data_IF_269677186649
#
_entry.id   IF_269677186649
#
_cell.length_a   1.000
_cell.length_b   1.000
_cell.length_c   1.000
_cell.angle_alpha   90.00
_cell.angle_beta   90.00
_cell.angle_gamma   90.00
#
_symmetry.space_group_name_H-M   'P 1'
#
loop_
_entity.id
_entity.type
_entity.pdbx_description
1 polymer ?
#
# COMPACT_ATOMS: atom_id res chain seq x y z
N UNK A 1 9.40 26.19 39.52
CA UNK A 1 8.69 25.12 38.85
C UNK A 1 9.00 24.07 38.75
N UNK A 2 8.68 23.34 39.12
CA UNK A 2 9.55 21.72 39.03
C UNK A 2 8.76 21.23 37.91
N UNK A 3 9.73 20.55 37.05
CA UNK A 3 9.04 19.58 35.89
C UNK A 3 8.55 18.41 35.98
N UNK A 4 7.46 18.64 35.30
CA UNK A 4 6.69 16.87 35.54
C UNK A 4 7.85 15.60 34.76
N UNK A 5 7.78 14.50 35.62
CA UNK A 5 8.82 13.49 35.11
C UNK A 5 7.85 13.12 33.67
N UNK A 6 8.61 12.98 32.74
CA UNK A 6 8.41 12.13 31.28
C UNK A 6 7.90 10.73 31.89
N UNK A 7 6.11 10.46 31.76
CA UNK A 7 6.07 8.90 31.92
C UNK A 7 6.50 8.45 31.02
N UNK A 8 7.29 7.13 30.83
CA UNK A 8 7.76 6.64 29.59
C UNK A 8 6.26 5.61 29.60
N UNK A 9 5.98 5.50 28.16
CA UNK A 9 4.79 4.44 27.29
C UNK A 9 4.56 2.96 28.12
N UNK A 10 3.59 2.54 28.97
CA UNK A 10 3.56 1.34 29.33
C UNK A 10 4.07 0.61 28.14
N UNK A 11 5.42 -0.30 28.75
CA UNK A 11 5.93 -1.41 27.89
C UNK A 11 4.50 -2.71 27.08
N UNK A 12 4.61 -2.81 26.03
CA UNK A 12 3.59 -4.10 25.99
C UNK A 12 3.37 -5.10 26.82
N UNK A 13 2.68 -5.85 26.87
CA UNK A 13 2.40 -7.32 27.53
C UNK A 13 3.09 -8.34 26.51
N UNK A 14 3.86 -8.77 26.97
CA UNK A 14 4.37 -10.17 26.21
C UNK A 14 3.40 -11.03 25.13
N UNK A 15 2.17 -10.99 25.34
CA UNK A 15 1.17 -11.63 24.46
C UNK A 15 0.61 -10.34 23.74
N UNK A 16 0.78 -9.22 23.87
CA UNK A 16 0.57 -8.12 23.00
C UNK A 16 1.90 -8.34 21.46
N UNK A 17 3.77 -7.94 22.62
CA UNK A 17 4.40 -7.95 21.29
C UNK A 17 4.03 -9.60 20.59
N UNK A 18 3.60 -10.81 21.05
CA UNK A 18 3.74 -12.34 20.13
C UNK A 18 2.51 -11.94 19.06
N UNK A 19 1.21 -11.28 19.44
CA UNK A 19 0.76 -10.75 18.51
C UNK A 19 0.74 -9.59 17.74
N UNK A 20 1.69 -9.23 18.03
CA UNK A 20 2.18 -7.92 17.01
C UNK A 20 2.82 -8.56 16.23
N UNK A 21 4.19 -9.81 16.46
CA UNK A 21 5.07 -10.40 16.01
C UNK A 21 4.31 -11.13 14.46
N UNK A 22 3.02 -12.17 15.52
CA UNK A 22 2.57 -12.97 14.42
C UNK A 22 1.97 -12.00 13.44
N UNK A 23 1.42 -10.57 13.59
CA UNK A 23 0.97 -10.14 12.18
C UNK A 23 -0.61 -9.46 12.62
N UNK A 24 -0.67 -9.51 14.22
CA UNK A 24 -2.76 -9.30 14.33
C UNK A 24 -1.91 -7.53 14.48
N UNK A 25 -3.10 -6.90 13.51
CA UNK A 25 -2.80 -5.50 13.63
C UNK A 25 -4.56 -5.39 14.53
N UNK A 26 -4.28 -4.32 15.65
CA UNK A 26 -5.28 -4.02 16.66
C UNK A 26 -5.69 -3.37 16.55
N UNK A 27 -5.81 -2.60 15.02
CA UNK A 27 -6.92 -1.61 14.84
C UNK A 27 -8.42 -1.54 14.64
N UNK A 28 -8.34 -0.74 15.51
CA UNK A 28 -10.75 -1.33 15.40
C UNK A 28 -11.57 -1.03 14.10
N UNK A 29 -11.28 -1.86 13.76
CA UNK A 29 -13.04 -1.94 12.18
C UNK A 29 -14.04 -1.60 12.59
N UNK A 30 -14.49 -0.66 12.71
CA UNK A 30 -16.28 -0.42 12.97
C UNK A 30 -17.00 -1.55 13.15
N UNK A 31 -18.30 -1.85 13.80
CA UNK A 31 -19.67 -2.81 14.47
C UNK A 31 -20.50 -2.06 12.93
N UNK A 32 -20.39 -1.46 11.72
CA UNK A 32 -21.10 -0.80 10.81
C UNK A 32 -20.30 -1.40 9.66
N UNK A 33 -18.76 -1.30 9.66
CA UNK A 33 -17.99 -2.02 8.48
C UNK A 33 -18.04 -3.41 8.39
N UNK A 34 -17.89 -4.13 9.66
CA UNK A 34 -18.04 -5.78 9.89
C UNK A 34 -19.29 -6.05 9.36
N UNK A 35 -20.39 -5.64 10.05
CA UNK A 35 -21.83 -6.23 9.61
C UNK A 35 -22.27 -5.78 7.71
N UNK A 36 -22.01 -4.92 7.67
CA UNK A 36 -21.85 -4.46 5.77
C UNK A 36 -21.07 -6.11 5.51
N UNK A 37 -19.50 -6.19 5.71
CA UNK A 37 -18.76 -7.27 5.31
C UNK A 37 -19.51 -9.10 5.28
N UNK A 38 -20.08 -9.07 6.40
CA UNK A 38 -20.53 -10.57 7.05
C UNK A 38 -22.11 -10.44 5.62
N UNK A 39 -23.03 -9.34 6.16
CA UNK A 39 -24.28 -9.61 5.34
C UNK A 39 -24.21 -9.49 3.33
N UNK A 40 -23.44 -8.32 3.38
CA UNK A 40 -22.62 -8.60 1.61
C UNK A 40 -21.89 -9.80 1.45
N UNK A 41 -21.32 -10.35 2.16
CA UNK A 41 -20.72 -11.77 1.07
C UNK A 41 -21.82 -12.49 1.69
N UNK A 42 -22.63 -12.73 2.94
CA UNK A 42 -23.47 -13.56 2.54
C UNK A 42 -24.85 -13.73 1.33
N UNK A 43 -25.01 -12.39 1.10
CA UNK A 43 -25.84 -12.10 0.31
C UNK A 43 -25.15 -12.32 -1.46
N UNK A 44 -23.93 -11.82 -1.48
CA UNK A 44 -23.32 -12.04 -2.79
C UNK A 44 -23.12 -13.85 -3.28
N UNK A 45 -22.85 -14.60 -2.08
CA UNK A 45 -22.61 -16.18 -1.83
C UNK A 45 -24.02 -16.55 -2.23
N UNK A 46 -25.05 -16.26 -1.66
CA UNK A 46 -26.60 -16.92 -1.95
C UNK A 46 -26.27 -16.35 -3.66
N UNK A 47 -26.38 -15.15 -3.84
CA UNK A 47 -26.84 -14.82 -5.67
C UNK A 47 -25.68 -16.11 -6.84
N UNK A 48 -24.24 -15.89 -5.95
CA UNK A 48 -23.77 -16.91 -7.08
C UNK A 48 -24.17 -18.04 -6.84
N UNK A 49 -24.62 -18.82 -5.36
CA UNK A 49 -25.12 -20.19 -5.71
C UNK A 49 -26.07 -20.52 -6.42
N UNK A 50 -26.92 -19.11 -6.54
CA UNK A 50 -28.60 -19.40 -7.35
C UNK A 50 -27.92 -19.47 -8.73
N UNK A 51 -27.26 -18.17 -9.38
CA UNK A 51 -26.63 -18.42 -10.59
C UNK A 51 -26.27 -19.96 -11.18
N UNK A 52 -25.25 -20.63 -10.26
CA UNK A 52 -24.76 -21.78 -10.19
C UNK A 52 -25.80 -22.85 -10.61
N UNK A 53 -26.66 -22.96 -9.53
CA UNK A 53 -27.82 -23.97 -9.05
C UNK A 53 -28.05 -23.46 -10.97
N UNK A 54 -28.57 -22.53 -11.44
CA UNK A 54 -29.29 -22.31 -12.95
C UNK A 54 -29.00 -22.95 -14.31
N UNK A 55 -27.52 -23.25 -14.20
CA UNK A 55 -26.73 -23.53 -14.87
C UNK A 55 -26.45 -24.81 -15.22
N UNK A 56 -26.57 -25.30 -16.79
CA UNK A 56 -26.33 -26.81 -17.05
C UNK A 56 -25.93 -27.43 -16.68
N UNK A 57 -25.55 -28.72 -15.93
CA UNK A 57 -24.80 -29.82 -14.91
C UNK A 57 -24.93 -28.96 -13.85
N UNK A 58 -25.95 -28.34 -12.88
CA UNK A 58 -26.57 -27.75 -11.80
C UNK A 58 -25.69 -28.77 -10.42
N UNK A 59 -24.81 -28.97 -10.71
CA UNK A 59 -23.63 -29.52 -9.27
C UNK A 59 -22.83 -28.97 -8.82
N UNK A 60 -22.29 -27.98 -8.70
CA UNK A 60 -20.78 -27.34 -9.12
C UNK A 60 -20.33 -26.84 -7.21
N UNK A 61 -20.49 -28.12 -6.08
CA UNK A 61 -20.25 -27.79 -4.77
C UNK A 61 -18.75 -27.52 -5.27
N UNK A 62 -17.76 -27.96 -6.26
CA UNK A 62 -16.49 -27.96 -6.07
C UNK A 62 -15.86 -26.58 -6.38
N UNK A 63 -16.06 -25.27 -6.89
CA UNK A 63 -15.43 -24.04 -7.11
C UNK A 63 -16.40 -23.01 -6.04
N UNK A 64 -16.54 -23.44 -4.85
CA UNK A 64 -17.54 -23.30 -4.34
C UNK A 64 -16.15 -22.05 -2.84
N UNK A 65 -15.33 -23.10 -3.08
CA UNK A 65 -13.85 -22.66 -1.90
C UNK A 65 -13.10 -21.48 -2.37
N UNK A 66 -12.99 -21.51 -3.49
CA UNK A 66 -12.27 -20.57 -4.25
C UNK A 66 -12.57 -18.88 -4.27
N UNK A 67 -14.29 -19.28 -4.62
CA UNK A 67 -15.12 -18.38 -5.02
C UNK A 67 -15.14 -17.25 -3.46
N UNK A 68 -15.88 -18.43 -2.48
CA UNK A 68 -15.43 -18.05 -1.10
C UNK A 68 -14.72 -17.18 -0.17
N UNK A 69 -13.62 -17.78 -0.85
CA UNK A 69 -12.25 -17.18 -0.35
C UNK A 69 -12.10 -15.39 -0.89
N UNK A 70 -12.25 -15.39 -2.23
CA UNK A 70 -12.48 -14.23 -3.11
C UNK A 70 -13.69 -13.59 -2.31
N UNK A 71 -14.65 -13.58 -2.08
CA UNK A 71 -15.66 -13.03 -1.45
C UNK A 71 -15.56 -12.75 0.00
N UNK A 72 -14.74 -13.18 0.78
CA UNK A 72 -14.33 -13.15 2.05
C UNK A 72 -13.21 -11.42 1.98
N UNK A 73 -12.15 -11.75 0.86
CA UNK A 73 -10.96 -10.49 0.90
C UNK A 73 -12.01 -9.68 -0.06
N UNK A 74 -13.14 -9.45 -1.16
CA UNK A 74 -13.67 -8.62 -1.73
C UNK A 74 -14.15 -7.43 -0.62
N UNK A 75 -14.99 -8.64 0.61
CA UNK A 75 -16.12 -7.80 1.50
C UNK A 75 -15.48 -7.15 2.51
N UNK A 76 -14.31 -7.81 2.89
CA UNK A 76 -13.33 -7.67 4.13
C UNK A 76 -12.50 -5.95 3.94
N UNK A 77 -11.47 -6.21 2.28
CA UNK A 77 -10.95 -5.24 2.22
C UNK A 77 -11.31 -5.11 0.56
N UNK A 78 -12.46 -4.15 0.51
CA UNK A 78 -12.84 -3.64 -0.95
C UNK A 78 -11.96 -2.60 -1.67
N UNK A 79 -10.97 -1.53 -0.99
CA UNK A 79 -9.98 -1.31 -2.15
C UNK A 79 -8.92 -1.83 -2.04
N UNK A 80 -8.80 -2.94 -1.37
CA UNK A 80 -7.66 -3.76 -0.97
C UNK A 80 -6.96 -3.62 -2.78
N UNK A 81 -5.80 -4.17 -3.03
CA UNK A 81 -5.18 -4.14 -4.72
C UNK A 81 -5.57 -5.38 -5.00
N UNK A 82 -5.56 -6.38 -4.77
CA UNK A 82 -5.54 -8.16 -4.30
C UNK A 82 -7.69 -8.15 -4.73
N UNK A 83 -7.93 -7.66 -4.28
CA UNK A 83 -9.55 -7.58 -4.07
C UNK A 83 -10.30 -6.89 -5.29
N UNK A 84 -9.29 -6.10 -6.36
CA UNK A 84 -10.19 -4.94 -7.13
C UNK A 84 -10.57 -5.83 -8.05
N UNK A 85 -11.49 -5.80 -9.48
CA UNK A 85 -11.77 -6.45 -10.40
C UNK A 85 -10.65 -7.22 -10.87
N UNK A 86 -9.86 -6.70 -11.55
CA UNK A 86 -8.77 -6.85 -12.46
C UNK A 86 -8.40 -8.45 -11.45
N UNK A 87 -7.17 -8.28 -10.63
CA UNK A 87 -6.71 -9.59 -9.68
C UNK A 87 -8.27 -10.49 -9.70
N UNK A 88 -9.42 -9.91 -9.35
CA UNK A 88 -10.24 -11.50 -9.29
C UNK A 88 -10.72 -12.28 -10.69
N UNK A 89 -11.16 -11.22 -11.28
CA UNK A 89 -11.85 -12.08 -12.85
C UNK A 89 -10.42 -12.17 -13.53
N UNK A 90 -9.32 -11.88 -13.85
CA UNK A 90 -8.06 -12.22 -14.73
C UNK A 90 -7.16 -12.82 -13.86
N UNK A 91 -7.11 -13.04 -12.80
CA UNK A 91 -5.74 -13.96 -11.96
C UNK A 91 -7.22 -15.55 -11.59
N UNK A 92 -8.00 -14.96 -12.09
CA UNK A 92 -9.04 -16.84 -11.84
C UNK A 92 -8.84 -17.41 -12.86
N UNK A 93 -9.28 -16.68 -14.21
CA UNK A 93 -9.39 -17.10 -15.65
C UNK A 93 -7.63 -17.64 -16.19
N UNK A 94 -6.69 -16.80 -15.95
CA UNK A 94 -5.53 -17.15 -15.97
C UNK A 94 -5.23 -18.53 -15.48
N UNK A 95 -5.18 -18.53 -13.91
CA UNK A 95 -4.86 -19.46 -13.01
C UNK A 95 -5.60 -20.93 -13.72
N UNK A 96 -6.88 -20.74 -14.22
CA UNK A 96 -7.61 -21.96 -14.39
C UNK A 96 -7.72 -22.85 -15.60
N UNK A 97 -6.88 -21.60 -16.40
CA UNK A 97 -6.39 -22.01 -18.16
C UNK A 97 -5.06 -22.42 -17.50
N UNK A 98 -4.51 -22.22 -16.77
CA UNK A 98 -3.18 -22.94 -16.43
C UNK A 98 -3.13 -24.10 -15.73
N UNK A 99 -4.20 -24.21 -15.15
CA UNK A 99 -4.64 -25.73 -14.36
C UNK A 99 -5.34 -26.59 -15.47
N UNK A 100 -6.33 -26.06 -16.09
CA UNK A 100 -6.47 -27.13 -17.04
C UNK A 100 -5.53 -27.82 -18.20
N UNK A 101 -4.40 -26.74 -18.64
CA UNK A 101 -3.69 -26.75 -19.65
C UNK A 101 -2.95 -27.95 -18.73
N UNK A 102 -2.04 -27.96 -17.68
CA UNK A 102 -1.08 -28.95 -16.98
C UNK A 102 -1.95 -30.37 -16.88
N UNK A 103 -3.09 -29.76 -16.49
CA UNK A 103 -3.95 -31.21 -16.00
C UNK A 103 -3.89 -31.87 -17.17
N UNK A 104 -4.16 -31.56 -18.12
CA UNK A 104 -4.35 -32.63 -19.52
C UNK A 104 -2.85 -32.79 -20.02
N UNK A 105 -1.91 -32.12 -20.24
CA UNK A 105 -0.47 -32.01 -20.37
C UNK A 105 0.40 -33.03 -19.28
N UNK A 106 0.19 -32.50 -18.33
CA UNK A 106 1.33 -33.48 -16.83
C UNK A 106 0.35 -34.27 -16.19
N UNK A 107 -1.18 -34.65 -16.40
CA UNK A 107 -1.66 -35.30 -15.62
C UNK A 107 -2.37 -34.80 -14.13
N UNK A 108 -3.25 -35.41 -13.47
CA UNK A 108 -3.50 -35.42 -12.28
C UNK A 108 -2.39 -35.63 -11.43
N UNK A 109 -2.07 -34.82 -10.00
CA UNK A 109 -1.06 -35.13 -8.92
C UNK A 109 -0.39 -34.30 -8.45
N UNK A 110 -0.17 -34.84 -7.27
CA UNK A 110 0.84 -33.67 -6.34
C UNK A 110 1.88 -32.51 -7.08
N UNK A 111 2.62 -33.31 -7.82
CA UNK A 111 3.48 -32.92 -8.85
C UNK A 111 3.08 -32.48 -9.75
N UNK A 112 2.18 -32.22 -10.62
CA UNK A 112 1.28 -31.16 -11.62
C UNK A 112 0.26 -30.43 -10.54
N UNK A 113 -0.37 -30.23 -9.55
CA UNK A 113 -0.42 -29.73 -8.95
C UNK A 113 0.43 -28.58 -8.30
N UNK A 114 1.96 -28.79 -7.92
CA UNK A 114 2.85 -28.09 -7.44
C UNK A 114 3.61 -26.94 -8.63
N UNK A 115 3.83 -27.45 -9.85
CA UNK A 115 4.16 -27.32 -10.89
C UNK A 115 3.02 -26.24 -11.03
N UNK A 116 1.62 -26.10 -11.40
CA UNK A 116 0.97 -25.61 -12.12
C UNK A 116 0.71 -24.08 -11.04
N UNK A 117 0.76 -24.23 -9.79
CA UNK A 117 0.45 -23.17 -8.62
C UNK A 117 1.50 -22.40 -8.88
N UNK A 118 2.97 -23.01 -8.77
CA UNK A 118 4.42 -22.61 -8.90
C UNK A 118 4.27 -21.41 -10.88
N UNK A 119 3.56 -22.09 -11.73
CA UNK A 119 3.19 -21.25 -12.74
C UNK A 119 2.15 -20.74 -12.53
N UNK A 120 0.62 -20.67 -11.70
CA UNK A 120 0.01 -19.49 -11.61
C UNK A 120 0.75 -18.31 -10.72
N UNK A 121 1.63 -18.22 -9.75
CA UNK A 121 1.92 -17.14 -9.27
C UNK A 121 3.34 -16.40 -9.97
N UNK A 122 3.72 -16.75 -11.16
CA UNK A 122 4.35 -16.61 -12.05
C UNK A 122 3.63 -15.91 -12.86
N UNK A 123 2.49 -16.45 -13.56
CA UNK A 123 1.62 -15.64 -14.47
C UNK A 123 0.96 -14.25 -13.90
N UNK A 124 0.07 -14.96 -12.45
CA UNK A 124 -0.25 -13.42 -11.98
C UNK A 124 0.91 -12.05 -11.30
N UNK A 125 1.85 -12.60 -11.24
CA UNK A 125 3.07 -11.40 -10.92
C UNK A 125 3.19 -10.93 -12.12
N UNK A 126 3.53 -11.23 -13.77
CA UNK A 126 3.62 -10.85 -15.05
C UNK A 126 2.67 -10.01 -15.29
N UNK A 127 1.27 -10.99 -14.54
CA UNK A 127 -0.27 -10.05 -15.36
C UNK A 127 -0.44 -8.75 -14.33
N UNK A 128 -0.09 -8.64 -13.57
CA UNK A 128 -0.25 -7.60 -12.32
C UNK A 128 -1.85 -8.07 -11.71
N UNK A 129 -2.02 -9.04 -12.01
CA UNK A 129 -3.56 -9.73 -11.49
C UNK A 129 -3.62 -10.73 -10.10
N UNK A 130 -2.51 -10.40 -8.99
CA UNK A 130 -2.54 -10.75 -8.07
C UNK A 130 -3.79 -11.46 -7.08
N UNK A 131 -4.39 -12.35 -7.01
CA UNK A 131 -5.13 -12.70 -6.29
C UNK A 131 -5.15 -14.18 -5.87
N UNK A 132 -4.67 -14.72 -4.38
CA UNK A 132 -4.51 -15.59 -3.99
C UNK A 132 -5.61 -16.78 -4.21
N UNK A 133 -6.72 -16.37 -4.23
CA UNK A 133 -8.06 -17.50 -4.06
C UNK A 133 -7.93 -18.08 -5.68
N UNK A 134 -7.76 -17.28 -6.44
CA UNK A 134 -7.20 -18.00 -7.74
C UNK A 134 -6.10 -19.21 -8.13
N UNK A 135 -5.20 -19.26 -7.47
CA UNK A 135 -4.31 -20.12 -7.21
C UNK A 135 -5.43 -21.47 -6.65
N UNK A 136 -6.24 -21.18 -5.90
CA UNK A 136 -6.97 -22.26 -5.63
C UNK A 136 -8.15 -23.07 -6.58
N UNK A 137 -8.37 -22.01 -7.12
CA UNK A 137 -9.64 -22.35 -8.71
C UNK A 137 -8.37 -23.62 -9.55
N UNK A 138 -6.90 -23.25 -9.74
CA UNK A 138 -5.71 -24.31 -10.20
C UNK A 138 -5.58 -25.13 -9.88
N UNK A 139 -6.02 -25.06 -8.55
CA UNK A 139 -5.79 -26.74 -8.03
C UNK A 139 -7.20 -27.71 -8.13
N UNK A 140 -8.20 -26.74 -8.23
CA UNK A 140 -9.84 -27.37 -8.39
C UNK A 140 -9.13 -28.26 -10.10
N UNK A 141 -8.64 -27.58 -11.00
CA UNK A 141 -8.43 -27.98 -12.42
C UNK A 141 -7.29 -29.22 -12.22
N UNK A 142 -6.92 -29.48 -11.69
CA UNK A 142 -5.91 -30.60 -11.36
C UNK A 142 -5.87 -31.42 -10.46
N UNK A 143 -7.07 -31.33 -9.72
CA UNK A 143 -7.38 -31.96 -8.33
C UNK A 143 -8.62 -32.40 -8.16
N UNK A 144 -9.72 -31.90 -8.89
CA UNK A 144 -11.26 -32.25 -8.87
C UNK A 144 -11.40 -33.14 -9.48
N UNK A 145 -10.77 -34.03 -9.71
CA UNK A 145 -11.43 -35.25 -10.28
C UNK A 145 -12.31 -35.27 -11.81
N UNK A 146 -12.55 -36.35 -12.31
CA UNK A 146 -13.15 -36.45 -13.78
C UNK A 146 -14.65 -35.94 -13.84
N UNK A 147 -14.91 -35.18 -13.35
CA UNK A 147 -16.14 -34.14 -13.21
C UNK A 147 -15.19 -32.97 -13.76
N UNK A 148 -14.58 -32.28 -13.36
CA UNK A 148 -13.47 -31.28 -13.60
C UNK A 148 -12.61 -31.40 -14.71
N UNK A 149 -11.73 -32.23 -14.96
CA UNK A 149 -11.27 -32.66 -15.75
C UNK A 149 -11.63 -33.40 -17.31
N UNK A 150 -12.99 -33.49 -17.25
CA UNK A 150 -13.74 -34.01 -18.17
C UNK A 150 -14.15 -32.51 -18.86
N UNK A 151 -14.62 -31.83 -18.03
CA UNK A 151 -15.09 -30.31 -18.66
C UNK A 151 -14.06 -29.55 -19.24
N UNK A 152 -12.74 -29.90 -19.02
CA UNK A 152 -11.40 -29.21 -19.48
C UNK A 152 -11.59 -27.68 -20.12
N UNK A 153 -11.39 -27.13 -21.02
CA UNK A 153 -11.02 -25.67 -21.07
C UNK A 153 -12.81 -24.89 -20.66
N UNK A 154 -14.25 -25.78 -20.90
CA UNK A 154 -14.94 -25.24 -20.44
C UNK A 154 -15.35 -24.73 -19.10
N UNK A 155 -14.56 -25.82 -18.04
CA UNK A 155 -14.42 -24.95 -16.99
C UNK A 155 -14.23 -23.59 -16.32
N UNK A 156 -13.40 -23.10 -16.77
CA UNK A 156 -12.91 -21.79 -16.98
C UNK A 156 -14.22 -20.99 -17.40
N UNK A 157 -14.77 -21.35 -18.37
CA UNK A 157 -15.98 -20.36 -19.57
C UNK A 157 -16.88 -20.57 -18.36
N UNK A 158 -17.64 -21.98 -17.81
CA UNK A 158 -19.06 -21.76 -17.18
C UNK A 158 -18.86 -22.63 -16.17
N UNK A 159 -18.33 -22.76 -15.36
CA UNK A 159 -18.49 -22.35 -13.87
C UNK A 159 -17.37 -20.81 -13.32
N UNK A 160 -15.97 -20.67 -14.12
CA UNK A 160 -15.35 -19.97 -13.41
C UNK A 160 -15.53 -18.81 -13.41
N UNK A 161 -15.78 -18.44 -15.30
CA UNK A 161 -15.87 -17.00 -15.00
C UNK A 161 -17.18 -16.12 -14.88
N UNK A 162 -18.16 -17.11 -15.10
CA UNK A 162 -19.78 -17.06 -14.38
C UNK A 162 -19.26 -17.01 -13.09
N UNK A 163 -18.83 -17.34 -12.00
CA UNK A 163 -19.26 -17.41 -10.53
C UNK A 163 -18.21 -15.82 -9.99
N UNK A 164 -17.15 -15.52 -11.10
CA UNK A 164 -16.60 -14.10 -10.82
C UNK A 164 -17.14 -12.82 -11.40
N UNK A 165 -17.60 -13.48 -12.48
CA UNK A 165 -18.72 -11.64 -13.07
C UNK A 165 -19.30 -11.57 -11.86
N UNK A 166 -20.16 -12.71 -11.46
CA UNK A 166 -21.68 -12.69 -10.76
C UNK A 166 -21.21 -11.98 -9.39
N UNK A 167 -19.98 -12.56 -8.70
CA UNK A 167 -19.58 -11.72 -7.33
C UNK A 167 -19.49 -10.49 -7.52
N UNK A 168 -18.50 -10.37 -8.48
CA UNK A 168 -17.59 -8.79 -8.65
C UNK A 168 -19.29 -7.68 -9.10
N UNK A 169 -20.08 -8.25 -9.76
CA UNK A 169 -21.40 -7.53 -9.83
C UNK A 169 -22.10 -7.19 -9.07
N UNK A 170 -21.91 -8.57 -7.98
CA UNK A 170 -22.73 -8.77 -6.53
C UNK A 170 -22.13 -7.51 -5.45
N UNK A 171 -20.86 -7.51 -5.63
CA UNK A 171 -19.76 -6.16 -4.98
C UNK A 171 -19.92 -5.04 -5.29
N UNK A 172 -20.23 -4.67 -6.44
CA UNK A 172 -20.37 -3.36 -7.02
C UNK A 172 -21.57 -3.28 -6.38
N UNK A 173 -22.75 -3.54 -6.70
CA UNK A 173 -24.26 -3.41 -6.11
C UNK A 173 -23.88 -3.24 -4.84
N UNK A 174 -24.02 -4.46 -3.86
CA UNK A 174 -24.05 -4.08 -2.68
C UNK A 174 -22.98 -2.90 -1.92
N UNK A 175 -22.04 -2.73 -2.75
CA UNK A 175 -20.63 -1.74 -1.85
C UNK A 175 -21.11 -0.37 -2.59
N UNK A 176 -21.97 -0.23 -3.48
CA UNK A 176 -23.16 1.22 -3.92
C UNK A 176 -23.04 1.91 -3.25
N UNK A 177 -24.15 1.77 -2.22
CA UNK A 177 -24.75 2.86 -1.08
C UNK A 177 -23.69 3.29 -0.14
N UNK A 178 -22.71 2.44 0.16
CA UNK A 178 -21.70 2.65 1.00
C UNK A 178 -20.69 3.96 0.61
N UNK A 179 -20.44 4.88 1.16
CA UNK A 179 -19.66 6.17 -0.10
C UNK A 179 -18.42 5.59 0.55
N UNK A 180 -18.03 5.14 1.85
CA UNK A 180 -16.63 4.32 2.18
C UNK A 180 -16.14 3.51 1.80
N UNK A 181 -17.02 2.80 0.94
CA UNK A 181 -16.64 1.19 0.74
C UNK A 181 -16.89 1.10 -0.67
N UNK A 182 -17.08 1.66 -2.14
CA UNK A 182 -17.43 1.86 -2.93
C UNK A 182 -16.16 0.92 -3.27
N UNK A 183 -17.00 -0.12 -4.55
CA UNK A 183 -16.24 -1.17 -5.11
C UNK A 183 -16.73 -1.19 -6.94
N UNK A 184 -15.69 -0.96 -7.60
CA UNK A 184 -14.01 -1.32 -7.69
C UNK A 184 -14.01 0.58 -6.90
N UNK A 185 -12.60 0.27 -6.66
CA UNK A 185 -11.87 1.73 -5.43
C UNK A 185 -12.31 3.12 -6.90
N UNK A 186 -12.05 2.61 -8.11
CA UNK A 186 -12.09 3.91 -8.69
C UNK A 186 -13.21 5.02 -8.72
N UNK A 187 -14.33 4.08 -8.03
CA UNK A 187 -15.39 5.03 -7.75
C UNK A 187 -15.66 5.68 -6.66
N UNK A 188 -14.65 5.51 -6.19
CA UNK A 188 -13.90 6.16 -4.61
C UNK A 188 -13.17 7.30 -4.92
N UNK A 189 -13.24 8.12 -6.10
CA UNK A 189 -12.09 9.35 -6.26
C UNK A 189 -13.31 10.30 -5.30
N UNK A 190 -11.89 10.87 -4.73
CA UNK A 190 -11.94 11.60 -3.42
C UNK A 190 -11.39 12.65 -4.70
N UNK A 191 -11.77 13.82 -4.66
CA UNK A 191 -11.21 15.02 -6.02
C UNK A 191 -9.87 15.25 -4.77
N UNK A 192 -8.82 15.27 -5.48
CA UNK A 192 -7.55 15.67 -4.78
C UNK A 192 -7.38 17.06 -4.15
N UNK A 193 -7.81 17.63 -3.22
CA UNK A 193 -6.97 18.43 -3.00
C UNK A 193 -5.67 18.68 -2.83
N UNK A 194 -5.19 19.52 -3.22
CA UNK A 194 -3.91 20.38 -3.35
C UNK A 194 -3.39 19.46 -1.89
N UNK A 195 -2.75 18.89 -1.91
CA UNK A 195 -1.73 18.43 -0.34
C UNK A 195 -0.91 20.18 0.32
N UNK A 196 -0.85 20.27 1.62
CA UNK A 196 -0.31 21.50 2.04
C UNK A 196 0.88 21.77 2.10
N UNK A 197 2.05 22.22 1.93
CA UNK A 197 3.27 22.39 1.39
C UNK A 197 3.90 21.53 2.48
N UNK A 198 3.62 21.43 3.61
CA UNK A 198 3.80 20.96 4.61
C UNK A 198 3.32 19.72 5.33
N UNK A 199 2.91 18.16 5.09
CA UNK A 199 2.69 17.28 6.23
C UNK A 199 3.23 16.70 7.52
N UNK A 200 3.31 17.18 8.57
CA UNK A 200 3.90 17.31 9.72
C UNK A 200 3.86 15.40 10.22
N UNK A 201 4.44 14.66 10.48
CA UNK A 201 4.65 13.36 11.16
C UNK A 201 3.36 13.26 11.75
N UNK A 202 2.65 13.72 13.00
CA UNK A 202 2.28 14.44 14.00
C UNK A 202 0.58 14.36 13.24
N UNK A 203 0.48 15.02 12.45
CA UNK A 203 -0.70 14.75 10.72
C UNK A 203 -0.87 13.46 10.47
N UNK A 204 0.57 12.83 9.78
CA UNK A 204 0.23 11.90 9.28
C UNK A 204 -0.57 10.78 10.21
N UNK A 205 -0.15 10.69 11.58
CA UNK A 205 -0.11 9.92 13.01
C UNK A 205 -1.80 9.86 13.03
N UNK A 206 -2.11 11.11 13.36
CA UNK A 206 -3.61 11.85 13.30
C UNK A 206 -4.47 10.87 12.08
N UNK A 207 -4.25 11.40 11.04
CA UNK A 207 -4.99 10.53 9.95
C UNK A 207 -5.12 9.31 9.59
N UNK A 208 -3.83 8.56 10.04
CA UNK A 208 -4.15 7.02 10.13
C UNK A 208 -5.10 6.72 11.34
N UNK A 209 -4.89 7.67 12.27
CA UNK A 209 -6.36 6.91 13.53
C UNK A 209 -7.72 7.04 13.23
N UNK A 210 -7.77 8.05 11.70
CA UNK A 210 -9.09 8.03 11.72
C UNK A 210 -9.83 7.33 10.01
N UNK A 211 -8.61 7.21 9.71
CA UNK A 211 -8.63 6.20 8.21
C UNK A 211 -9.64 4.59 8.87
N UNK A 212 -10.58 4.69 8.66
CA UNK A 212 -11.39 2.95 8.55
C UNK A 212 -11.36 2.33 6.99
N UNK A 213 -10.45 1.98 7.07
CA UNK A 213 -10.05 1.20 5.57
C UNK A 213 -9.11 0.19 5.91
N UNK A 214 -9.26 -0.58 5.69
CA UNK A 214 -7.91 -1.61 5.31
C UNK A 214 -6.79 -1.63 4.55
N UNK A 215 -5.65 -1.14 4.77
CA UNK A 215 -4.87 -0.51 3.99
C UNK A 215 -3.62 -1.41 4.14
N UNK A 216 -3.20 -2.20 2.67
CA UNK A 216 -1.90 -3.22 3.36
C UNK A 216 -0.82 -2.34 2.87
N UNK A 217 -0.79 -1.53 3.76
CA UNK A 217 0.78 -1.24 3.72
C UNK A 217 0.89 -0.86 5.82
N UNK A 218 2.19 -1.16 5.99
CA UNK A 218 2.05 -0.75 7.35
C UNK A 218 2.42 0.91 7.85
N UNK A 219 2.44 1.07 8.72
CA UNK A 219 2.64 2.45 9.67
C UNK A 219 4.26 3.08 9.18
N UNK A 220 5.41 2.09 9.89
CA UNK A 220 6.72 2.20 9.24
C UNK A 220 6.82 2.58 8.11
N UNK A 221 6.50 1.63 7.18
CA UNK A 221 6.47 1.78 5.78
C UNK A 221 5.59 3.23 5.38
N UNK A 222 4.86 3.66 5.58
CA UNK A 222 4.05 4.79 5.03
C UNK A 222 5.33 5.97 5.55
N UNK A 223 5.54 6.10 6.92
CA UNK A 223 6.59 6.70 7.32
C UNK A 223 8.04 6.78 6.92
N UNK A 224 8.48 5.47 6.46
CA UNK A 224 9.72 5.71 5.15
C UNK A 224 9.26 6.05 4.15
N UNK A 225 7.76 5.95 3.73
CA UNK A 225 7.97 6.28 1.99
C UNK A 225 7.85 7.98 2.08
N UNK A 226 7.24 8.49 3.37
CA UNK A 226 7.04 9.89 3.45
C UNK A 226 8.55 10.27 3.85
N UNK A 227 9.30 9.58 4.59
CA UNK A 227 10.74 10.33 4.34
C UNK A 227 11.72 10.24 3.32
N UNK A 228 11.36 9.68 2.86
CA UNK A 228 12.02 8.58 1.23
C UNK A 228 11.61 10.34 0.07
N UNK A 229 10.51 10.38 0.55
CA UNK A 229 9.37 11.42 -0.53
C UNK A 229 9.90 12.87 -0.08
N UNK A 230 10.33 13.30 1.25
CA UNK A 230 10.94 14.23 1.46
C UNK A 230 12.18 14.56 1.63
N UNK A 231 13.12 13.85 1.53
CA UNK A 231 14.90 13.72 1.21
C UNK A 231 14.96 14.27 0.01
N UNK A 232 14.00 13.87 -1.06
CA UNK A 232 14.07 14.37 -2.53
C UNK A 232 13.48 15.80 -2.77
N UNK A 233 12.52 16.02 -2.07
CA UNK A 233 12.12 17.90 -2.23
C UNK A 233 13.26 18.62 -1.65
N UNK A 234 13.95 17.90 -0.24
CA UNK A 234 14.89 18.52 0.42
C UNK A 234 16.18 19.11 -0.56
N UNK A 235 16.95 17.83 -1.09
CA UNK A 235 17.68 17.71 -2.36
C UNK A 235 17.22 18.63 -3.44
N UNK A 236 15.84 18.87 -3.69
CA UNK A 236 15.77 19.76 -5.26
C UNK A 236 16.16 20.94 -4.40
N UNK A 237 15.80 21.47 -3.17
CA UNK A 237 15.69 23.17 -2.53
C UNK A 237 17.35 23.17 -2.71
N UNK A 238 18.44 22.08 -2.19
CA UNK A 238 19.61 22.44 -1.68
C UNK A 238 19.91 22.62 -3.37
N UNK A 239 19.71 22.05 -4.30
CA UNK A 239 20.48 22.14 -5.50
C UNK A 239 20.38 23.52 -6.31
N UNK A 240 19.06 24.19 -5.64
CA UNK A 240 19.34 25.77 -5.75
C UNK A 240 19.63 26.73 -4.96
N UNK A 241 20.80 26.86 -3.98
CA UNK A 241 21.49 27.82 -3.94
C UNK A 241 22.09 28.74 -4.30
N UNK A 242 20.66 29.78 -3.69
CA UNK A 242 20.82 31.24 -4.18
C UNK A 242 22.15 32.48 -2.91
N UNK A 243 22.47 33.36 -3.89
CA UNK A 243 22.89 34.59 -3.15
C UNK A 243 22.01 35.03 -2.39
N UNK A 244 22.78 35.25 -0.77
CA UNK A 244 21.78 35.15 0.30
C UNK A 244 20.82 34.43 1.02
N UNK A 245 20.76 33.38 0.14
CA UNK A 245 19.82 32.27 0.91
C UNK A 245 20.52 31.74 2.27
N UNK A 246 20.02 31.69 3.20
CA UNK A 246 20.31 30.92 4.25
C UNK A 246 19.58 29.25 4.47
N UNK A 247 20.81 28.74 5.15
CA UNK A 247 20.55 27.24 5.38
C UNK A 247 21.81 26.57 6.32
N UNK A 248 20.73 25.22 6.70
CA UNK A 248 21.38 25.15 8.13
C UNK A 248 21.87 23.38 7.81
N UNK A 249 23.01 22.94 8.54
CA UNK A 249 23.24 21.53 8.31
C UNK A 249 23.00 20.55 9.03
N UNK A 250 21.26 20.47 10.01
CA UNK A 250 20.30 19.81 10.45
C UNK A 250 21.08 18.99 11.60
N UNK A 251 22.26 19.92 12.23
CA UNK A 251 22.74 19.35 13.31
C UNK A 251 22.15 19.64 14.54
N UNK A 252 22.18 19.16 15.79
CA UNK A 252 21.49 19.39 17.20
C UNK A 252 23.08 19.83 18.16
N UNK A 253 22.91 20.86 19.21
CA UNK A 253 23.05 21.43 20.20
C UNK A 253 24.68 22.26 19.69
N UNK A 254 26.05 21.79 20.12
CA UNK A 254 26.88 22.35 19.46
C UNK A 254 27.37 22.45 17.93
N UNK A 255 26.92 21.19 17.54
CA UNK A 255 27.25 21.18 15.81
C UNK A 255 26.03 21.64 15.21
N UNK A 256 24.86 22.58 15.46
CA UNK A 256 24.08 23.03 15.39
C UNK A 256 24.67 24.46 14.06
N UNK A 257 24.16 24.27 13.29
CA UNK A 257 24.86 25.36 12.56
C UNK A 257 23.91 25.99 11.68
N UNK A 258 23.72 27.80 10.92
CA UNK A 258 23.15 27.96 9.91
C UNK A 258 24.52 29.38 9.19
N UNK A 259 24.45 29.03 7.95
CA UNK A 259 25.01 29.55 7.01
C UNK A 259 24.59 30.10 5.67
N UNK A 260 24.65 31.50 6.08
CA UNK A 260 24.08 32.45 4.55
C UNK A 260 25.22 32.29 3.45
N UNK A 261 24.56 32.34 2.53
CA UNK A 261 25.60 32.45 1.25
C UNK A 261 25.42 34.18 1.28
N UNK A 262 27.16 34.61 0.71
CA UNK A 262 27.73 35.80 0.09
C UNK A 262 26.34 36.31 -1.02
N UNK A 263 26.15 37.47 -1.48
CA UNK A 263 26.02 38.19 -1.89
C UNK A 263 26.46 38.28 -3.76
N UNK A 264 27.55 38.17 -3.26
CA UNK A 264 29.18 37.81 -4.01
C UNK A 264 29.30 36.34 -4.74
N UNK A 265 27.92 35.74 -4.79
CA UNK A 265 28.55 34.39 -5.02
C UNK A 265 28.16 33.76 -6.66
N UNK A 266 28.92 33.83 -7.45
CA UNK A 266 28.84 33.81 -8.73
C UNK A 266 28.70 32.01 -9.08
N UNK A 267 27.60 31.52 -10.13
CA UNK A 267 27.19 30.32 -10.54
C UNK A 267 28.12 29.62 -11.57
N UNK A 268 29.15 29.81 -11.82
CA UNK A 268 30.13 29.15 -12.83
C UNK A 268 30.65 28.12 -12.28
N UNK A 269 30.70 26.84 -12.64
CA UNK A 269 31.14 25.65 -12.29
C UNK A 269 32.59 25.56 -11.31
N UNK A 270 33.29 26.05 -11.32
CA UNK A 270 34.37 26.44 -10.56
C UNK A 270 34.02 27.41 -9.18
N UNK A 271 33.00 27.28 -8.78
CA UNK A 271 32.45 28.51 -7.27
C UNK A 271 33.07 28.01 -5.99
N UNK A 272 33.46 28.62 -5.61
CA UNK A 272 33.33 28.15 -4.20
C UNK A 272 32.46 29.15 -3.48
N UNK A 273 31.56 28.71 -2.57
CA UNK A 273 30.76 29.43 -1.72
C UNK A 273 31.24 29.98 -0.43
N UNK A 274 31.48 31.31 -0.51
CA UNK A 274 31.30 32.17 0.78
C UNK A 274 30.30 32.11 1.32
N UNK A 275 30.22 31.94 2.32
CA UNK A 275 29.43 31.99 3.46
C UNK A 275 29.57 32.68 4.61
N UNK A 276 28.64 33.35 5.81
CA UNK A 276 28.37 34.09 7.38
C UNK A 276 28.02 32.74 7.87
N UNK A 277 28.59 32.78 8.53
CA UNK A 277 27.55 31.71 10.05
C UNK A 277 26.68 32.65 11.01
N UNK A 278 25.65 32.72 10.85
CA UNK A 278 24.21 33.64 11.26
C UNK A 278 23.68 33.19 12.82
N UNK A 279 24.43 31.92 12.94
CA UNK A 279 23.60 30.98 14.27
C UNK A 279 24.32 30.12 14.37
N UNK A 280 24.73 29.52 15.78
CA UNK A 280 25.00 28.30 15.94
C UNK A 280 26.50 28.36 16.65
N UNK A 281 27.29 27.81 17.28
CA UNK A 281 28.48 27.98 18.00
C UNK A 281 29.15 28.78 17.53
N UNK A 282 29.90 28.67 16.22
CA UNK A 282 30.55 29.96 15.48
C UNK A 282 29.90 31.03 14.75
N UNK A 283 29.09 31.63 15.90
CA UNK A 283 27.84 33.00 15.40
C UNK A 283 28.94 33.99 14.76
N UNK A 284 28.54 34.85 13.60
CA UNK A 284 29.58 35.56 13.41
C UNK A 284 31.16 35.40 12.43
N UNK A 285 31.25 34.00 12.66
CA UNK A 285 32.25 33.27 11.58
C UNK A 285 31.91 33.82 9.65
N UNK A 286 33.46 33.60 9.47
CA UNK A 286 33.05 33.71 8.08
C UNK A 286 33.62 32.24 7.70
N UNK A 287 33.84 31.85 6.06
CA UNK A 287 34.23 31.04 5.31
C UNK A 287 34.06 30.75 4.25
N UNK A 288 34.80 30.19 3.42
CA UNK A 288 34.53 29.49 1.90
C UNK A 288 35.14 27.98 1.85
N UNK A 289 33.47 26.92 1.14
CA UNK A 289 34.00 26.01 0.46
C UNK A 289 32.96 25.65 -0.50
N UNK A 290 34.24 24.62 -1.35
CA UNK A 290 33.29 24.44 -2.81
C UNK A 290 31.77 23.86 -2.73
N UNK A 291 31.23 24.18 -4.05
CA UNK A 291 29.53 23.97 -4.01
C UNK A 291 29.26 22.46 -3.49
N UNK A 292 30.15 21.68 -3.59
CA UNK A 292 29.63 19.88 -3.74
C UNK A 292 30.06 19.97 -2.01
N UNK A 293 31.30 20.50 -1.52
CA UNK A 293 31.15 20.42 0.28
C UNK A 293 30.17 21.37 0.75
N UNK A 294 29.95 22.37 0.26
CA UNK A 294 28.76 23.34 1.00
C UNK A 294 27.41 22.46 0.82
N UNK A 295 27.34 21.62 -0.31
CA UNK A 295 25.81 20.88 -0.77
C UNK A 295 25.91 19.59 0.29
N UNK A 296 27.09 18.95 0.73
CA UNK A 296 27.30 17.96 1.24
C UNK A 296 27.25 18.26 3.22
N UNK A 297 27.61 19.72 3.50
CA UNK A 297 27.28 20.28 4.66
C UNK A 297 25.83 20.64 5.16
N UNK A 298 25.03 21.35 3.53
CA UNK A 298 24.02 21.50 4.22
C UNK A 298 22.58 20.36 3.90
N UNK A 299 21.97 20.64 5.25
CA UNK A 299 20.78 19.40 5.13
C UNK A 299 19.13 20.09 4.70
N UNK A 300 19.49 21.33 4.37
CA UNK A 300 17.61 22.04 4.28
C UNK A 300 17.74 23.51 4.26
N UNK A 301 17.18 24.42 3.40
CA UNK A 301 16.71 25.92 3.42
C UNK A 301 16.41 26.50 5.01
N UNK A 302 16.30 27.85 5.89
CA UNK A 302 16.11 28.16 6.77
C UNK A 302 15.66 29.62 6.47
N UNK A 303 14.97 29.94 7.07
CA UNK A 303 14.41 31.46 7.06
C UNK A 303 13.95 31.88 8.91
N UNK A 304 14.48 33.02 9.06
CA UNK A 304 14.70 33.29 10.57
C UNK A 304 13.24 33.88 10.25
N UNK A 305 12.75 33.81 11.37
CA UNK A 305 11.25 34.17 12.18
C UNK A 305 11.34 34.21 13.52
N UNK A 306 11.56 35.31 13.62
CA UNK A 306 12.01 36.10 15.28
C UNK A 306 13.42 35.60 15.63
N UNK A 307 13.30 35.03 16.76
CA UNK A 307 14.54 34.25 17.14
C UNK A 307 14.66 32.62 17.05
N UNK A 308 13.80 32.61 16.48
CA UNK A 308 13.70 30.58 16.20
C UNK A 308 14.05 30.78 14.29
N UNK A 309 14.67 30.05 14.12
CA UNK A 309 14.65 29.67 12.51
C UNK A 309 14.16 28.31 12.29
N UNK A 310 13.48 28.49 11.24
CA UNK A 310 12.18 28.17 10.42
C UNK A 310 12.53 27.12 9.21
N UNK A 311 12.29 26.28 9.03
CA UNK A 311 12.78 25.11 7.52
C UNK A 311 11.56 25.69 6.29
N UNK A 312 12.13 26.33 5.29
CA UNK A 312 11.56 26.61 4.23
C UNK A 312 11.19 25.56 3.17
#
# INVERSE_FOLDING_TARGET
MASEPSVAPPQPSRMTALLRWLGADPRPVTVLERTVAILGSLVAMLIVFGVSRSMPGGSHVLIVASTGASAVIIFTVPHGRLSQPWPVLVGHLLCGLIGVTCAKWLGTGPMSAAITVSLCVLAMSVGRCVHPPAGATALTAVLGGSLITDMGYSFVLAPVMVNMLTLIGAAVLINLPFRWRRYPATLNWQRRKALPPSVDRSDLTYALSKIDTFMDINEDDLLRIYELARSRSDKELIINIQAGGCFSNGGFGHNWEVRQVSADYSTDNSARVAYRIIAGTDDGGSGESSLDEFKAWASYAVVRNGDSWNRV
#
